data_IF_214482411248
#
_entry.id   IF_214482411248
#
_cell.length_a   1.000
_cell.length_b   1.000
_cell.length_c   1.000
_cell.angle_alpha   90.00
_cell.angle_beta   90.00
_cell.angle_gamma   90.00
#
_symmetry.space_group_name_H-M   'P 1'
#
loop_
_entity.id
_entity.type
_entity.pdbx_description
1 polymer ?
#
# COMPACT_ATOMS: atom_id res chain seq x y z
N UNK A 1 -3.43 3.86 -37.06
CA UNK A 1 -2.42 5.21 -36.45
C UNK A 1 -4.05 6.34 -35.99
N UNK A 2 -5.17 6.07 -36.53
CA UNK A 2 -6.18 7.41 -36.55
C UNK A 2 -6.04 7.71 -34.88
N UNK A 3 -6.64 6.61 -34.23
CA UNK A 3 -7.00 6.63 -33.17
C UNK A 3 -5.88 7.19 -31.91
N UNK A 4 -4.65 6.85 -31.85
CA UNK A 4 -3.92 7.32 -30.34
C UNK A 4 -3.63 8.74 -30.62
N UNK A 5 -3.61 9.05 -31.95
CA UNK A 5 -3.64 10.89 -32.04
C UNK A 5 -4.55 11.57 -31.52
N UNK A 6 -5.74 11.31 -31.49
CA UNK A 6 -6.96 11.81 -30.57
C UNK A 6 -6.67 11.57 -28.71
N UNK A 7 -6.40 10.68 -28.49
CA UNK A 7 -6.33 10.10 -27.16
C UNK A 7 -5.38 11.22 -26.21
N UNK A 8 -5.62 11.09 -25.30
CA UNK A 8 -4.79 11.79 -24.16
C UNK A 8 -3.45 11.11 -23.70
N UNK A 9 -2.40 11.48 -23.51
CA UNK A 9 -1.31 10.37 -23.22
C UNK A 9 -1.43 9.17 -22.30
N UNK A 10 -2.47 9.49 -21.44
CA UNK A 10 -2.58 8.52 -20.71
C UNK A 10 -3.64 7.31 -21.16
N UNK A 11 -4.01 7.56 -22.26
CA UNK A 11 -4.64 6.74 -22.69
C UNK A 11 -4.29 6.17 -24.18
N UNK A 12 -3.94 4.73 -24.40
CA UNK A 12 -2.82 4.44 -25.42
C UNK A 12 -3.93 2.79 -26.19
N UNK A 13 -4.26 2.80 -27.32
CA UNK A 13 -4.75 1.62 -28.03
C UNK A 13 -3.24 0.86 -28.73
N UNK A 14 -2.94 -0.77 -27.99
CA UNK A 14 -1.94 -1.13 -28.29
C UNK A 14 -2.59 -2.69 -29.44
N UNK A 15 -3.06 -2.89 -29.50
CA UNK A 15 -4.23 -4.23 -29.73
C UNK A 15 -5.36 -4.06 -30.49
N UNK A 16 -5.76 -4.72 -31.20
CA UNK A 16 -7.34 -4.80 -31.47
C UNK A 16 -7.11 -6.24 -32.37
N UNK A 17 -8.68 -6.78 -32.78
CA UNK A 17 -9.01 -8.04 -33.33
C UNK A 17 -10.29 -7.69 -33.64
N UNK A 18 -11.00 -7.85 -34.67
CA UNK A 18 -12.28 -8.13 -35.52
C UNK A 18 -12.77 -9.51 -34.25
N UNK A 19 -14.19 -9.13 -34.42
CA UNK A 19 -14.92 -10.19 -33.32
C UNK A 19 -16.32 -10.13 -34.23
N UNK A 20 -17.25 -11.68 -33.84
CA UNK A 20 -18.16 -11.68 -34.02
C UNK A 20 -19.55 -10.94 -33.84
N UNK A 21 -20.38 -10.29 -34.34
CA UNK A 21 -21.60 -9.15 -33.98
C UNK A 21 -22.11 -9.87 -32.53
N UNK A 22 -21.93 -11.29 -32.25
CA UNK A 22 -22.75 -11.69 -30.87
C UNK A 22 -21.52 -11.84 -29.96
N UNK A 23 -20.28 -11.27 -30.03
CA UNK A 23 -19.30 -11.23 -29.46
C UNK A 23 -19.51 -9.99 -28.12
N UNK A 24 -19.62 -10.25 -27.00
CA UNK A 24 -19.16 -9.20 -25.92
C UNK A 24 -17.97 -9.59 -24.85
N UNK A 25 -17.52 -8.30 -25.16
CA UNK A 25 -16.23 -8.30 -24.32
C UNK A 25 -16.30 -8.31 -22.49
N UNK A 26 -17.90 -7.95 -22.05
CA UNK A 26 -18.38 -7.75 -21.02
C UNK A 26 -18.29 -9.41 -20.54
N UNK A 27 -19.13 -10.38 -21.15
CA UNK A 27 -19.94 -11.48 -21.12
C UNK A 27 -18.78 -12.94 -21.71
N UNK A 28 -18.14 -12.70 -22.14
CA UNK A 28 -17.21 -13.21 -23.70
C UNK A 28 -15.96 -13.85 -22.53
N UNK A 29 -15.78 -12.92 -21.56
CA UNK A 29 -14.01 -13.18 -20.98
C UNK A 29 -14.49 -14.08 -19.81
N UNK A 30 -13.43 -14.89 -20.03
CA UNK A 30 -13.60 -16.09 -19.45
C UNK A 30 -12.40 -15.87 -17.95
N UNK A 31 -11.78 -14.80 -17.64
CA UNK A 31 -10.95 -14.43 -16.89
C UNK A 31 -10.54 -13.27 -16.53
N UNK A 32 -10.35 -12.85 -15.65
CA UNK A 32 -9.51 -11.21 -15.75
C UNK A 32 -8.29 -11.32 -14.42
N UNK A 33 -7.15 -10.79 -14.52
CA UNK A 33 -6.04 -11.20 -13.71
C UNK A 33 -6.16 -9.68 -13.22
N UNK A 34 -5.81 -9.15 -11.85
CA UNK A 34 -5.48 -7.94 -11.24
C UNK A 34 -4.20 -7.75 -10.50
N UNK A 35 -3.72 -7.58 -10.64
CA UNK A 35 -2.51 -7.05 -9.76
C UNK A 35 -2.37 -6.02 -8.65
N UNK A 36 -2.26 -6.03 -7.26
CA UNK A 36 -2.30 -4.99 -6.40
C UNK A 36 -0.60 -5.04 -5.94
N UNK A 37 0.08 -3.38 -6.52
CA UNK A 37 1.24 -3.28 -6.60
C UNK A 37 1.37 -2.57 -4.27
N UNK A 38 2.27 -2.82 -3.62
CA UNK A 38 2.85 -2.75 -2.56
C UNK A 38 4.30 -2.95 -2.16
N UNK A 39 4.61 -1.90 -0.94
CA UNK A 39 5.98 -2.15 -0.75
C UNK A 39 6.08 -3.28 0.52
N UNK A 40 6.88 -4.33 0.72
CA UNK A 40 6.79 -5.09 1.81
C UNK A 40 6.89 -4.44 3.14
N UNK A 41 7.67 -3.55 3.65
CA UNK A 41 8.04 -2.92 4.47
C UNK A 41 8.04 -4.04 5.97
N UNK A 42 7.17 -3.93 6.99
CA UNK A 42 7.59 -4.90 7.79
C UNK A 42 6.24 -6.19 7.60
N UNK A 43 5.78 -6.25 6.71
CA UNK A 43 4.46 -6.98 6.67
C UNK A 43 5.12 -8.86 6.42
N UNK A 44 4.88 -9.78 7.22
CA UNK A 44 4.78 -10.94 7.00
C UNK A 44 4.11 -11.53 5.93
N UNK A 45 4.91 -11.69 4.87
CA UNK A 45 4.30 -11.84 3.43
C UNK A 45 3.70 -13.47 3.78
N UNK A 46 4.62 -14.58 4.85
CA UNK A 46 4.22 -16.05 4.94
C UNK A 46 2.85 -15.85 4.98
N UNK A 47 2.50 -15.77 6.59
CA UNK A 47 0.93 -15.37 6.88
C UNK A 47 -0.06 -14.73 6.03
N UNK A 48 0.57 -13.73 4.90
CA UNK A 48 -0.56 -13.40 3.84
C UNK A 48 -0.52 -14.40 2.62
N UNK A 49 0.00 -15.23 2.86
CA UNK A 49 0.17 -15.76 2.00
C UNK A 49 -0.55 -17.15 1.99
N UNK A 50 -1.18 -17.55 3.48
CA UNK A 50 -1.63 -18.66 3.84
C UNK A 50 -2.84 -18.22 4.17
N UNK A 51 -3.26 -16.67 4.06
CA UNK A 51 -4.55 -16.55 4.68
C UNK A 51 -5.03 -16.32 2.68
N UNK A 52 -3.98 -15.93 2.22
CA UNK A 52 -4.66 -15.76 0.50
C UNK A 52 -4.95 -17.29 -0.34
N UNK A 53 -4.47 -18.51 0.03
CA UNK A 53 -4.52 -19.39 -0.11
C UNK A 53 -5.88 -20.09 -0.13
N UNK A 54 -6.83 -19.60 0.79
CA UNK A 54 -8.02 -19.49 1.58
C UNK A 54 -9.18 -19.02 0.59
N UNK A 55 -8.45 -18.04 -0.23
CA UNK A 55 -9.52 -17.63 -1.26
C UNK A 55 -9.55 -18.42 -2.06
N UNK A 56 -8.95 -19.04 -2.49
CA UNK A 56 -9.16 -19.93 -3.80
C UNK A 56 -9.86 -20.88 -4.18
N UNK A 57 -10.99 -20.56 -4.88
CA UNK A 57 -12.00 -21.46 -5.38
C UNK A 57 -13.82 -20.90 -5.37
N UNK A 58 -14.54 -21.58 -5.52
CA UNK A 58 -16.11 -20.82 -5.13
C UNK A 58 -16.22 -20.56 -3.84
N UNK A 59 -16.54 -19.13 -3.64
CA UNK A 59 -17.51 -18.90 -2.57
C UNK A 59 -18.01 -17.88 -2.62
N UNK A 60 -19.24 -17.43 -1.16
CA UNK A 60 -19.42 -16.12 -0.85
C UNK A 60 -18.57 -14.83 -0.46
N UNK A 61 -18.05 -14.41 -1.39
CA UNK A 61 -17.49 -12.74 -1.16
C UNK A 61 -18.49 -11.35 -0.43
N UNK A 62 -19.92 -11.77 0.01
CA UNK A 62 -20.24 -10.47 0.80
C UNK A 62 -19.58 -9.49 1.68
N UNK A 63 -18.99 -10.53 2.77
CA UNK A 63 -17.97 -9.93 3.37
C UNK A 63 -16.70 -9.05 3.07
N UNK A 64 -16.16 -9.57 1.53
CA UNK A 64 -15.23 -9.06 1.17
C UNK A 64 -15.62 -8.21 0.33
N UNK A 65 -16.59 -7.56 0.32
CA UNK A 65 -17.03 -6.72 -0.93
C UNK A 65 -17.68 -5.74 -0.28
N UNK A 66 -18.09 -4.55 -0.97
CA UNK A 66 -18.91 -3.12 -0.79
C UNK A 66 -20.34 -3.65 -1.44
N UNK A 67 -21.21 -3.86 -0.36
CA UNK A 67 -22.67 -4.21 -0.41
C UNK A 67 -23.26 -3.52 -1.66
N UNK A 68 -23.80 -3.62 -2.72
CA UNK A 68 -24.78 -2.51 -2.98
C UNK A 68 -26.07 -3.64 -3.14
N UNK A 69 -26.89 -3.62 -2.29
CA UNK A 69 -28.07 -4.48 -2.50
C UNK A 69 -29.02 -4.76 -3.53
N UNK A 70 -29.41 -3.20 -3.87
CA UNK A 70 -30.00 -2.65 -5.24
C UNK A 70 -29.54 -3.21 -6.45
N UNK A 71 -28.62 -3.83 -7.00
CA UNK A 71 -27.68 -4.00 -8.12
C UNK A 71 -26.97 -5.81 -7.74
N UNK A 72 -27.24 -6.14 -6.81
CA UNK A 72 -26.32 -7.73 -6.54
C UNK A 72 -27.36 -8.40 -6.12
N UNK A 73 -27.57 -9.42 -6.10
CA UNK A 73 -28.57 -11.02 -5.62
C UNK A 73 -27.17 -12.02 -5.39
N UNK A 74 -26.19 -12.05 -6.53
CA UNK A 74 -25.20 -12.87 -6.57
C UNK A 74 -24.34 -12.73 -5.93
N UNK A 75 -23.28 -13.35 -4.80
CA UNK A 75 -22.26 -12.83 -4.13
C UNK A 75 -21.49 -13.78 -4.06
N UNK A 76 -21.46 -14.86 -4.59
CA UNK A 76 -20.69 -16.10 -5.25
C UNK A 76 -19.67 -15.62 -6.57
N UNK A 77 -18.02 -15.90 -6.38
CA UNK A 77 -17.16 -15.71 -7.05
C UNK A 77 -16.32 -17.10 -7.09
N UNK A 78 -16.02 -16.96 -7.84
CA UNK A 78 -14.53 -18.24 -8.25
C UNK A 78 -13.40 -17.48 -8.74
N UNK A 79 -12.32 -18.04 -7.86
CA UNK A 79 -11.13 -17.49 -8.06
C UNK A 79 -10.12 -18.53 -8.27
N UNK A 80 -9.61 -18.29 -9.56
CA UNK A 80 -8.88 -19.79 -10.18
C UNK A 80 -7.31 -19.59 -9.65
N UNK A 81 -6.77 -18.39 -8.96
CA UNK A 81 -5.67 -18.26 -8.60
C UNK A 81 -5.03 -16.85 -7.97
N UNK A 82 -4.50 -17.28 -6.83
CA UNK A 82 -4.03 -16.03 -6.11
C UNK A 82 -2.40 -16.33 -5.89
N UNK A 83 -1.79 -15.03 -5.96
CA UNK A 83 -0.07 -15.36 -5.35
C UNK A 83 0.39 -13.88 -5.04
N UNK A 84 1.14 -13.88 -4.30
CA UNK A 84 2.09 -12.82 -3.76
C UNK A 84 3.32 -12.78 -4.33
N UNK A 85 4.00 -11.88 -5.15
CA UNK A 85 5.31 -12.22 -5.96
C UNK A 85 5.47 -10.75 -5.39
N UNK A 86 7.34 -11.31 -4.94
CA UNK A 86 8.33 -10.30 -4.41
C UNK A 86 8.78 -9.97 -5.72
N UNK A 87 9.33 -8.64 -6.04
CA UNK A 87 9.79 -8.46 -7.23
C UNK A 87 11.48 -7.85 -6.66
N UNK A 88 12.45 -9.18 -7.41
CA UNK A 88 13.62 -8.71 -7.43
C UNK A 88 14.59 -7.11 -8.07
N UNK A 89 14.43 -6.08 -7.07
CA UNK A 89 15.32 -5.15 -7.35
C UNK A 89 16.75 -5.25 -7.21
N UNK A 90 17.17 -5.88 -7.58
CA UNK A 90 19.30 -5.50 -7.95
C UNK A 90 19.45 -5.65 -9.28
N UNK A 91 18.88 -4.50 -9.87
CA UNK A 91 19.92 -3.91 -11.00
C UNK A 91 21.06 -3.20 -10.66
N UNK A 92 21.85 -4.42 -10.82
CA UNK A 92 23.40 -3.87 -10.95
C UNK A 92 23.63 -4.88 -12.35
N UNK A 93 23.56 -3.48 -13.38
CA UNK A 93 23.83 -4.11 -14.61
C UNK A 93 24.92 -4.84 -14.33
N UNK A 94 25.23 -5.80 -15.19
CA UNK A 94 26.23 -7.20 -15.15
C UNK A 94 26.42 -8.02 -16.05
N UNK A 95 26.42 -7.89 -17.86
CA UNK A 95 26.47 -8.86 -18.60
C UNK A 95 26.68 -10.14 -17.80
N UNK A 96 26.52 -11.36 -18.73
CA UNK A 96 26.91 -12.75 -19.35
C UNK A 96 27.74 -13.53 -17.70
N UNK A 97 26.86 -15.01 -17.76
CA UNK A 97 27.48 -16.02 -16.90
C UNK A 97 27.04 -17.12 -16.67
N UNK A 98 27.44 -18.03 -16.82
CA UNK A 98 27.02 -19.19 -17.08
C UNK A 98 26.74 -19.75 -15.59
N UNK A 99 26.16 -21.10 -15.28
CA UNK A 99 26.16 -21.78 -13.98
C UNK A 99 27.18 -22.43 -13.83
N UNK A 100 27.86 -22.04 -11.79
CA UNK A 100 28.33 -23.30 -11.29
C UNK A 100 27.73 -23.26 -10.11
N UNK A 101 27.09 -23.95 -9.54
CA UNK A 101 27.11 -24.55 -8.25
C UNK A 101 28.12 -24.39 -6.92
N UNK A 102 28.02 -23.73 -6.68
CA UNK A 102 29.16 -23.82 -4.68
C UNK A 102 28.05 -24.25 -4.02
N UNK A 103 27.80 -24.85 -2.95
CA UNK A 103 27.28 -24.86 -1.42
C UNK A 103 28.30 -24.57 -0.60
N UNK A 104 27.62 -23.74 0.84
CA UNK A 104 28.91 -23.64 1.56
C UNK A 104 28.35 -22.49 2.36
N UNK A 105 27.62 -22.26 3.84
CA UNK A 105 27.81 -21.58 4.91
C UNK A 105 28.13 -20.29 5.07
N UNK A 106 27.06 -19.86 6.05
CA UNK A 106 26.62 -18.79 7.52
C UNK A 106 27.75 -17.81 6.91
N UNK A 107 26.64 -16.63 6.59
CA UNK A 107 26.84 -15.51 7.11
C UNK A 107 25.32 -14.68 6.55
N UNK A 108 24.72 -14.41 8.09
CA UNK A 108 23.60 -13.95 7.67
C UNK A 108 23.94 -12.30 7.85
N UNK A 109 24.16 -11.94 6.60
CA UNK A 109 24.44 -10.08 6.11
C UNK A 109 23.54 -9.23 7.09
N UNK A 110 23.68 -8.67 7.94
CA UNK A 110 23.15 -7.56 8.71
C UNK A 110 22.64 -7.46 7.98
N UNK A 111 20.68 -7.52 8.58
CA UNK A 111 19.59 -7.14 8.09
C UNK A 111 19.97 -5.58 7.28
N UNK A 112 20.31 -5.07 5.91
CA UNK A 112 20.10 -4.09 5.95
C UNK A 112 19.21 -3.38 5.51
N UNK A 113 18.91 -2.11 5.47
CA UNK A 113 18.03 -1.18 5.29
C UNK A 113 17.19 -1.70 4.21
N UNK A 114 17.69 -2.35 2.99
CA UNK A 114 17.10 -2.41 1.83
C UNK A 114 16.17 -3.72 1.72
N UNK A 115 16.45 -4.07 2.68
CA UNK A 115 15.32 -5.77 2.40
C UNK A 115 13.92 -4.91 2.74
N UNK A 116 13.25 -4.24 3.60
CA UNK A 116 12.32 -3.95 3.85
C UNK A 116 11.16 -3.22 3.08
N UNK A 117 12.24 -2.61 1.86
CA UNK A 117 11.05 -1.63 0.59
C UNK A 117 11.41 -2.39 -0.69
N UNK A 118 11.65 -3.42 -0.73
CA UNK A 118 11.34 -4.64 -1.77
C UNK A 118 9.27 -3.99 -1.88
N UNK A 119 10.09 -3.71 -3.44
CA UNK A 119 8.62 -3.94 -4.61
C UNK A 119 7.72 -5.32 -4.32
N UNK A 120 6.77 -5.19 -4.11
CA UNK A 120 5.75 -6.84 -4.09
C UNK A 120 4.58 -6.42 -4.96
N UNK A 121 3.86 -7.42 -5.37
CA UNK A 121 2.14 -7.55 -6.10
C UNK A 121 1.61 -8.50 -5.47
N UNK A 122 -0.08 -8.43 -5.07
CA UNK A 122 -0.63 -9.40 -4.92
C UNK A 122 -1.20 -9.57 -6.24
N UNK A 123 -0.96 -10.69 -6.72
CA UNK A 123 -1.83 -11.06 -7.95
C UNK A 123 -2.93 -11.97 -7.50
N UNK A 124 -4.28 -11.46 -8.62
CA UNK A 124 -5.65 -12.55 -8.53
C UNK A 124 -5.92 -12.73 -9.91
N UNK A 125 -6.31 -14.15 -10.28
CA UNK A 125 -6.81 -14.59 -11.36
C UNK A 125 -7.89 -15.33 -11.11
N UNK A 126 -9.86 -14.57 -11.41
CA UNK A 126 -10.76 -14.74 -10.95
C UNK A 126 -11.60 -14.56 -12.71
N UNK A 127 -12.87 -15.23 -12.38
CA UNK A 127 -13.87 -15.28 -13.49
C UNK A 127 -14.55 -13.66 -13.40
N UNK A 128 -15.21 -13.43 -12.55
CA UNK A 128 -15.08 -11.95 -12.06
C UNK A 128 -15.13 -11.45 -10.84
N UNK A 129 -15.35 -10.00 -10.66
CA UNK A 129 -15.33 -9.81 -9.13
C UNK A 129 -16.17 -9.10 -8.68
N UNK A 130 -16.65 -8.81 -7.71
CA UNK A 130 -17.90 -7.82 -7.13
C UNK A 130 -16.78 -6.66 -6.44
N UNK A 131 -18.40 -5.59 -6.61
CA UNK A 131 -17.72 -4.11 -6.26
C UNK A 131 -16.84 -3.75 -5.18
N UNK A 132 -15.78 -3.19 -4.92
CA UNK A 132 -14.58 -3.25 -4.32
C UNK A 132 -13.74 -4.35 -3.52
N UNK A 133 -14.07 -5.87 -4.36
CA UNK A 133 -14.14 -7.39 -3.81
C UNK A 133 -11.89 -6.93 -3.84
N UNK A 134 -11.59 -6.78 -4.62
CA UNK A 134 -10.16 -6.92 -4.44
C UNK A 134 -9.34 -6.31 -3.24
N UNK A 135 -9.95 -4.38 -3.27
CA UNK A 135 -9.56 -3.81 -2.42
C UNK A 135 -9.73 -4.47 -0.72
N UNK A 136 -11.07 -4.62 -0.65
CA UNK A 136 -10.95 -5.57 0.53
C UNK A 136 -10.43 -6.58 0.76
N UNK A 137 -10.15 -7.75 0.08
CA UNK A 137 -9.36 -8.51 0.26
C UNK A 137 -8.01 -7.82 0.69
N UNK A 138 -7.36 -7.30 -0.08
CA UNK A 138 -6.17 -6.34 0.44
C UNK A 138 -5.94 -6.11 1.40
N UNK A 139 -6.90 -5.05 1.96
CA UNK A 139 -7.24 -4.31 2.87
C UNK A 139 -7.09 -5.62 4.39
N UNK A 140 -7.68 -6.94 4.18
CA UNK A 140 -7.23 -7.95 5.52
C UNK A 140 -6.57 -8.53 5.15
N UNK A 141 -5.57 -8.70 3.99
CA UNK A 141 -4.58 -9.50 4.04
C UNK A 141 -3.16 -8.44 4.61
N UNK A 142 -3.44 -7.11 4.37
CA UNK A 142 -2.58 -6.15 5.25
C UNK A 142 -2.77 -6.00 6.84
N UNK A 143 -3.86 -6.46 7.19
CA UNK A 143 -4.37 -6.64 8.85
C UNK A 143 -3.19 -7.73 8.82
N UNK A 144 -3.53 -9.20 8.14
CA UNK A 144 -2.69 -9.84 8.85
C UNK A 144 -1.25 -10.02 8.19
N UNK A 145 -0.90 -9.34 7.71
CA UNK A 145 0.39 -8.82 7.33
C UNK A 145 1.11 -8.44 8.18
N UNK A 146 0.34 -7.49 8.46
CA UNK A 146 0.61 -6.73 10.57
C UNK A 146 0.21 -7.76 11.67
N UNK A 147 -0.24 -8.47 11.34
CA UNK A 147 -0.28 -9.41 12.44
C UNK A 147 -1.44 -9.07 13.38
N UNK A 148 -2.10 -8.13 12.79
CA UNK A 148 -3.43 -7.35 13.75
C UNK A 148 -4.53 -8.64 13.38
N UNK A 149 -4.75 -9.30 12.43
CA UNK A 149 -5.34 -10.71 12.47
C UNK A 149 -5.00 -11.66 12.08
N UNK A 150 -5.36 -12.86 12.64
CA UNK A 150 -4.80 -14.12 12.13
C UNK A 150 -5.13 -14.58 10.72
N UNK A 151 -4.26 -15.55 9.71
CA UNK A 151 -5.35 -16.17 8.35
C UNK A 151 -6.13 -16.41 8.22
N UNK A 152 -6.73 -16.99 9.74
CA UNK A 152 -8.02 -17.73 9.72
C UNK A 152 -9.29 -17.09 9.57
N UNK A 153 -8.79 -15.79 9.66
CA UNK A 153 -9.97 -14.73 9.68
C UNK A 153 -10.85 -15.16 8.51
N UNK A 154 -9.90 -15.37 7.00
CA UNK A 154 -10.82 -15.08 5.75
C UNK A 154 -11.70 -16.43 5.90
N UNK A 155 -11.34 -17.39 6.92
CA UNK A 155 -12.43 -18.64 6.68
C UNK A 155 -14.01 -18.18 7.49
N UNK A 156 -13.85 -17.11 8.54
CA UNK A 156 -14.53 -16.58 9.11
C UNK A 156 -15.42 -16.12 8.23
N UNK A 157 -15.08 -14.78 7.23
CA UNK A 157 -15.34 -14.04 6.30
C UNK A 157 -16.18 -14.08 5.63
N UNK A 158 -15.44 -15.96 4.86
CA UNK A 158 -16.16 -16.92 4.07
C UNK A 158 -17.53 -17.45 4.50
N UNK A 159 -17.71 -17.52 5.87
CA UNK A 159 -18.61 -17.83 6.63
C UNK A 159 -19.36 -16.92 6.81
N UNK A 160 -20.49 -17.31 5.83
CA UNK A 160 -21.45 -16.49 6.09
C UNK A 160 -22.89 -17.11 7.52
N UNK A 161 -22.59 -17.87 7.72
CA UNK A 161 -23.49 -18.43 8.69
C UNK A 161 -23.11 -18.03 10.04
N UNK A 162 -21.87 -18.26 10.28
CA UNK A 162 -21.29 -17.79 11.33
C UNK A 162 -21.04 -16.26 11.53
N UNK A 163 -21.04 -15.37 10.00
CA UNK A 163 -20.72 -13.78 10.35
C UNK A 163 -21.50 -13.44 9.24
N UNK A 164 -22.57 -13.28 10.03
CA UNK A 164 -24.28 -12.38 9.08
C UNK A 164 -23.55 -10.30 8.99
N UNK A 165 -22.62 -10.31 9.31
CA UNK A 165 -22.64 -8.41 9.35
C UNK A 165 -20.99 -8.73 9.23
N UNK A 166 -20.78 -7.80 8.30
CA UNK A 166 -19.46 -8.02 7.86
C UNK A 166 -18.35 -6.50 8.95
N UNK A 167 -17.70 -7.02 9.10
CA UNK A 167 -16.19 -6.53 9.99
C UNK A 167 -15.94 -4.71 9.17
N UNK A 168 -15.64 -3.71 9.83
CA UNK A 168 -15.67 -2.42 9.19
C UNK A 168 -13.98 -2.49 8.96
N UNK A 169 -13.27 -2.58 7.68
CA UNK A 169 -12.11 -2.51 7.32
C UNK A 169 -11.94 -1.30 6.33
N UNK A 170 -10.99 -0.71 6.71
CA UNK A 170 -10.63 0.68 5.79
C UNK A 170 -10.21 -0.10 4.57
N UNK A 171 -10.51 0.13 3.63
CA UNK A 171 -10.57 -0.34 2.19
C UNK A 171 -9.09 0.15 2.10
N UNK A 172 -8.18 -0.59 1.06
CA UNK A 172 -6.97 -0.63 0.70
C UNK A 172 -7.33 0.79 -0.48
N UNK A 173 -6.07 1.27 -0.71
CA UNK A 173 -6.08 2.61 -1.49
C UNK A 173 -6.21 2.08 -2.99
N UNK A 174 -6.82 2.87 -4.14
CA UNK A 174 -6.80 2.31 -5.61
C UNK A 174 -6.16 2.77 -6.48
N UNK A 175 -5.22 3.41 -6.07
CA UNK A 175 -3.94 3.52 -6.80
C UNK A 175 -3.17 2.67 -7.65
N UNK A 176 -2.71 1.55 -6.24
CA UNK A 176 -1.63 0.59 -7.00
C UNK A 176 -2.89 -0.47 -7.22
N UNK A 177 -4.09 -0.73 -7.36
CA UNK A 177 -4.70 -1.42 -8.22
C UNK A 177 -4.98 -1.70 -9.82
N UNK A 178 -4.59 -2.47 -10.57
CA UNK A 178 -4.25 -2.70 -12.14
C UNK A 178 -5.03 -3.67 -12.37
N UNK A 179 -6.09 -3.90 -13.19
CA UNK A 179 -6.61 -4.72 -14.15
C UNK A 179 -5.14 -4.52 -14.94
N UNK A 180 -4.62 -5.99 -15.25
CA UNK A 180 -3.48 -6.26 -15.83
C UNK A 180 -3.71 -7.21 -16.75
N UNK A 181 -4.40 -8.18 -17.26
CA UNK A 181 -5.19 -8.62 -18.19
C UNK A 181 -6.53 -9.51 -18.33
N UNK A 182 -7.24 -9.23 -19.30
CA UNK A 182 -8.16 -10.38 -19.46
C UNK A 182 -8.52 -11.20 -20.31
N UNK A 183 -8.92 -12.66 -20.19
CA UNK A 183 -8.33 -13.58 -20.89
C UNK A 183 -10.17 -14.01 -21.99
N UNK A 184 -9.85 -13.98 -22.93
CA UNK A 184 -11.07 -14.89 -24.22
C UNK A 184 -10.90 -15.68 -25.00
N UNK A 185 -12.14 -16.91 -24.65
CA UNK A 185 -11.62 -17.59 -25.82
C UNK A 185 -11.50 -17.30 -27.11
N UNK A 186 -10.62 -17.74 -27.71
CA UNK A 186 -10.20 -18.12 -29.42
C UNK A 186 -10.30 -17.06 -29.87
N UNK A 187 -9.81 -15.34 -29.26
CA UNK A 187 -9.71 -14.14 -29.62
C UNK A 187 -7.79 -14.17 -29.58
N UNK A 188 -7.35 -14.20 -30.53
CA UNK A 188 -5.78 -13.43 -31.21
C UNK A 188 -6.21 -11.63 -31.53
N UNK A 189 -4.97 -11.48 -30.33
CA UNK A 189 -5.44 -9.37 -30.44
C UNK A 189 -4.13 -9.62 -31.94
N UNK A 190 -4.51 -8.96 -32.59
CA UNK A 190 -3.71 -8.11 -33.73
C UNK A 190 -2.56 -7.14 -33.04
N UNK A 191 -1.35 -6.77 -33.15
CA UNK A 191 -0.33 -5.84 -32.70
C UNK A 191 0.16 -4.78 -33.63
N UNK A 192 -0.18 -3.87 -33.73
CA UNK A 192 0.90 -2.85 -34.94
C UNK A 192 2.03 -2.57 -34.40
N UNK A 193 3.25 -3.22 -35.48
CA UNK A 193 4.97 -2.83 -34.60
C UNK A 193 4.72 -1.32 -34.12
N UNK A 194 4.32 -0.15 -35.07
CA UNK A 194 4.18 1.42 -34.86
C UNK A 194 4.00 1.57 -33.25
N UNK A 195 2.78 0.87 -33.29
CA UNK A 195 2.19 1.24 -32.10
C UNK A 195 2.85 0.73 -30.67
N UNK A 196 3.23 -0.46 -30.99
CA UNK A 196 3.79 -0.98 -29.69
C UNK A 196 4.93 -0.41 -29.61
N UNK A 197 6.14 0.11 -30.54
CA UNK A 197 7.08 0.87 -30.45
C UNK A 197 6.36 2.43 -29.88
N UNK A 198 5.67 2.79 -30.17
CA UNK A 198 5.38 4.41 -29.80
C UNK A 198 5.10 4.18 -28.04
N UNK A 199 4.28 2.79 -27.56
CA UNK A 199 3.83 2.77 -26.36
C UNK A 199 4.48 2.42 -25.55
N UNK A 200 5.61 2.21 -26.05
CA UNK A 200 6.79 1.15 -25.32
C UNK A 200 8.04 2.22 -24.96
N UNK A 201 8.19 3.67 -25.67
CA UNK A 201 9.07 4.58 -25.77
C UNK A 201 8.62 5.23 -24.40
N UNK A 202 6.68 5.76 -24.78
CA UNK A 202 6.19 6.03 -23.82
C UNK A 202 6.27 5.79 -22.36
N UNK A 203 6.15 4.46 -22.29
CA UNK A 203 6.33 3.42 -20.82
C UNK A 203 7.33 3.70 -20.26
N UNK A 204 8.68 3.45 -21.16
CA UNK A 204 9.97 3.56 -20.54
C UNK A 204 10.52 5.02 -20.34
N UNK A 205 9.84 5.87 -21.03
CA UNK A 205 10.53 7.39 -20.88
C UNK A 205 9.24 7.69 -19.50
N UNK A 206 8.46 7.24 -19.20
CA UNK A 206 7.78 7.78 -18.18
C UNK A 206 8.26 6.82 -16.42
N UNK A 207 9.27 4.97 -17.15
CA UNK A 207 10.00 4.69 -15.88
C UNK A 207 10.85 5.42 -15.40
N UNK A 208 11.64 5.52 -16.36
CA UNK A 208 12.82 6.58 -16.45
C UNK A 208 13.14 7.64 -15.54
N UNK A 209 12.32 8.73 -15.73
CA UNK A 209 11.57 9.74 -15.25
C UNK A 209 10.95 9.42 -13.40
N UNK A 210 10.64 8.50 -13.48
CA UNK A 210 9.85 8.28 -12.03
C UNK A 210 10.88 7.48 -10.81
N UNK A 211 12.18 6.81 -11.95
CA UNK A 211 13.46 6.04 -11.37
C UNK A 211 14.14 7.04 -11.09
N UNK A 212 14.67 8.22 -11.81
CA UNK A 212 15.49 9.32 -11.37
C UNK A 212 14.70 9.52 -9.99
N UNK A 213 13.74 10.21 -10.26
CA UNK A 213 12.99 10.59 -9.25
C UNK A 213 12.93 9.93 -8.02
N UNK A 214 13.08 8.53 -7.82
CA UNK A 214 12.95 7.66 -6.65
C UNK A 214 14.18 7.56 -6.30
N UNK A 215 15.32 7.79 -6.90
CA UNK A 215 16.78 7.21 -6.92
C UNK A 215 17.31 8.53 -5.72
N UNK A 216 16.66 9.85 -6.44
CA UNK A 216 17.11 11.24 -5.70
C UNK A 216 16.63 11.35 -4.41
N UNK A 217 15.54 10.99 -3.90
CA UNK A 217 14.86 10.42 -2.64
C UNK A 217 15.66 9.08 -2.39
N UNK A 218 16.05 8.39 -2.76
CA UNK A 218 16.58 7.45 -1.91
C UNK A 218 17.89 7.93 -1.34
N UNK A 219 18.82 8.86 -2.10
CA UNK A 219 20.01 9.47 -1.78
C UNK A 219 19.86 10.23 -1.15
N UNK A 220 18.39 11.33 -1.02
CA UNK A 220 18.32 12.14 0.20
C UNK A 220 18.21 10.98 1.47
N UNK A 221 17.49 10.02 1.66
CA UNK A 221 17.67 9.60 2.88
C UNK A 221 18.76 8.53 3.27
N UNK A 222 19.57 8.49 2.44
CA UNK A 222 20.70 7.18 3.20
C UNK A 222 22.02 8.53 3.49
N UNK A 223 21.53 9.96 2.61
CA UNK A 223 22.10 11.28 3.16
C UNK A 223 22.07 11.44 4.74
N UNK A 224 20.61 11.45 4.91
CA UNK A 224 20.00 11.81 6.35
C UNK A 224 20.68 10.69 7.26
N UNK A 225 20.37 9.53 6.70
CA UNK A 225 20.55 8.82 7.60
C UNK A 225 22.43 8.69 8.42
N UNK A 226 23.22 9.27 6.90
CA UNK A 226 24.47 8.73 7.17
C UNK A 226 25.20 10.49 8.18
N UNK A 227 24.36 11.54 8.10
CA UNK A 227 24.99 12.68 8.18
C UNK A 227 24.06 13.38 9.28
N UNK A 228 22.75 13.36 9.77
CA UNK A 228 22.08 14.20 10.28
C UNK A 228 22.75 13.29 12.08
N UNK A 229 22.85 13.83 12.59
CA UNK A 229 22.84 13.35 14.46
C UNK A 229 21.66 13.86 15.20
N UNK A 230 21.64 13.13 16.34
CA UNK A 230 19.97 13.42 17.65
C UNK A 230 20.85 12.90 18.34
N UNK A 231 20.79 13.84 19.33
CA UNK A 231 20.47 13.40 21.06
C UNK A 231 19.50 12.72 21.80
N UNK A 232 20.19 11.10 21.98
CA UNK A 232 19.43 10.01 22.53
C UNK A 232 18.20 10.41 23.35
N UNK A 233 18.53 11.48 24.01
CA UNK A 233 17.39 12.27 24.63
C UNK A 233 16.16 12.31 23.89
N UNK A 234 16.53 13.25 22.60
CA UNK A 234 15.46 13.51 22.00
C UNK A 234 14.58 12.49 21.51
N UNK A 235 15.69 11.94 20.94
CA UNK A 235 15.08 10.20 20.53
C UNK A 235 14.08 9.44 21.79
N UNK A 236 14.62 9.46 22.72
CA UNK A 236 13.64 8.55 23.94
C UNK A 236 12.01 9.65 24.10
N UNK A 237 12.12 10.46 23.99
CA UNK A 237 11.43 11.57 24.19
C UNK A 237 10.18 11.39 23.34
N UNK A 238 10.67 11.81 21.71
CA UNK A 238 9.78 11.22 20.67
C UNK A 238 9.50 10.35 21.00
N UNK A 239 10.08 8.88 21.29
CA UNK A 239 9.64 7.44 21.26
C UNK A 239 8.27 7.64 22.39
N UNK A 240 8.12 7.54 23.47
CA UNK A 240 7.43 8.30 24.49
C UNK A 240 6.24 8.75 24.04
N UNK A 241 6.53 9.96 23.66
CA UNK A 241 5.60 10.94 22.99
C UNK A 241 4.34 10.47 21.92
N UNK A 242 5.40 9.16 21.40
CA UNK A 242 4.64 8.54 20.08
C UNK A 242 3.77 7.24 20.74
N UNK A 243 4.11 6.88 22.01
CA UNK A 243 3.66 5.71 22.83
C UNK A 243 2.08 6.41 23.49
N UNK A 244 2.35 7.14 24.09
CA UNK A 244 1.31 7.99 24.61
C UNK A 244 0.32 8.61 23.82
N UNK A 245 0.63 8.85 22.31
CA UNK A 245 -0.29 9.86 21.48
C UNK A 245 -1.13 8.36 21.24
N UNK A 246 -0.50 7.27 20.97
CA UNK A 246 -1.64 6.25 20.35
C UNK A 246 -2.53 4.90 21.80
N UNK A 247 -1.54 5.52 23.08
CA UNK A 247 -2.48 5.29 24.57
C UNK A 247 -3.60 5.89 24.39
N UNK A 248 -3.70 7.25 23.91
CA UNK A 248 -4.96 8.02 24.26
C UNK A 248 -5.44 7.87 22.97
N UNK A 249 -5.38 7.45 21.64
CA UNK A 249 -6.26 6.97 20.46
C UNK A 249 -6.91 5.57 20.72
N UNK A 250 -6.24 4.50 21.69
CA UNK A 250 -6.88 3.20 21.91
C UNK A 250 -7.83 3.16 23.76
N UNK A 251 -7.95 4.54 24.17
CA UNK A 251 -9.00 5.09 25.41
C UNK A 251 -10.16 5.50 24.52
N UNK A 252 -9.83 6.70 23.60
CA UNK A 252 -11.10 6.69 22.87
C UNK A 252 -11.64 6.04 22.35
N UNK A 253 -11.09 5.17 21.39
CA UNK A 253 -11.46 4.14 20.57
C UNK A 253 -12.26 3.62 21.56
N UNK A 254 -12.16 2.74 22.80
CA UNK A 254 -12.67 2.15 23.67
C UNK A 254 -13.67 2.62 24.38
N UNK A 255 -13.85 3.69 24.27
CA UNK A 255 -14.09 4.96 24.95
C UNK A 255 -15.70 5.28 24.22
N UNK A 256 -15.46 5.66 22.85
CA UNK A 256 -16.81 5.48 22.23
C UNK A 256 -17.62 3.97 21.46
N UNK A 257 -16.73 2.83 21.83
CA UNK A 257 -17.52 1.31 21.71
C UNK A 257 -18.55 1.52 23.06
N UNK A 258 -18.14 2.16 24.39
CA UNK A 258 -19.60 2.04 25.00
C UNK A 258 -20.27 3.23 25.28
N UNK A 259 -20.64 4.37 24.06
CA UNK A 259 -21.71 4.97 23.76
C UNK A 259 -22.71 4.72 22.57
N UNK A 260 -22.85 3.33 22.62
CA UNK A 260 -23.97 2.77 22.06
C UNK A 260 -24.75 2.04 22.43
N UNK A 261 -25.17 2.43 23.83
CA UNK A 261 -26.71 1.91 24.39
C UNK A 261 -27.66 3.11 24.50
N UNK A 262 -28.83 2.59 24.09
CA UNK A 262 -29.44 3.93 23.92
C UNK A 262 -30.12 4.94 25.11
N UNK A 263 -29.39 6.29 25.51
CA UNK A 263 -30.46 6.64 26.30
C UNK A 263 -31.42 8.00 25.43
N UNK A 264 -32.58 7.71 26.32
CA UNK A 264 -33.54 8.50 25.79
C UNK A 264 -33.64 9.51 25.03
N UNK A 265 -34.62 9.97 24.11
CA UNK A 265 -34.68 11.47 23.69
C UNK A 265 -35.08 12.89 24.44
N UNK A 266 -34.09 13.02 25.22
CA UNK A 266 -34.68 15.03 25.82
C UNK A 266 -34.45 16.02 25.24
N UNK A 267 -34.90 16.54 24.44
CA UNK A 267 -34.87 18.28 23.97
C UNK A 267 -33.65 18.89 23.86
N UNK A 268 -33.59 19.72 22.98
CA UNK A 268 -32.25 20.69 22.83
C UNK A 268 -32.93 22.29 23.12
N UNK A 269 -31.83 22.27 23.86
CA UNK A 269 -32.13 24.30 24.31
C UNK A 269 -31.39 24.91 23.56
N UNK A 270 -31.92 26.18 23.28
CA UNK A 270 -31.60 26.79 22.19
C UNK A 270 -29.79 27.72 22.00
N UNK A 271 -30.01 28.16 21.06
CA UNK A 271 -28.53 28.68 20.35
C UNK A 271 -28.50 30.20 20.61
N UNK A 272 -27.72 30.25 21.73
CA UNK A 272 -26.87 31.54 22.15
C UNK A 272 -25.88 32.19 21.10
N UNK A 273 -26.29 32.92 20.27
CA UNK A 273 -25.01 33.49 19.03
C UNK A 273 -23.93 34.63 20.37
N UNK A 274 -22.78 34.60 20.27
CA UNK A 274 -21.59 35.64 20.51
C UNK A 274 -20.84 35.30 20.63
N UNK A 275 -19.67 35.95 20.17
CA UNK A 275 -19.01 36.76 19.43
C UNK A 275 -17.37 37.10 19.19
N UNK A 276 -17.45 37.74 17.85
CA UNK A 276 -15.81 37.63 17.36
C UNK A 276 -15.08 38.56 18.15
N UNK A 277 -13.71 38.09 19.19
CA UNK A 277 -12.98 39.47 19.26
C UNK A 277 -11.80 38.57 19.12
N UNK A 278 -10.74 39.63 18.37
CA UNK A 278 -9.36 39.37 17.78
C UNK A 278 -7.98 39.33 18.95
N UNK A 279 -7.64 38.59 18.61
CA UNK A 279 -5.65 38.78 19.20
C UNK A 279 -5.61 37.70 20.14
N UNK A 280 -4.53 37.02 20.34
CA UNK A 280 -3.28 37.22 20.51
C UNK A 280 -2.47 36.18 19.93
N UNK A 281 -1.05 36.73 19.75
CA UNK A 281 0.58 36.26 19.10
C UNK A 281 0.87 35.59 20.11
N UNK A 282 1.67 34.08 19.73
CA UNK A 282 2.16 33.62 20.30
C UNK A 282 3.47 33.26 19.20
N UNK A 283 4.87 33.79 18.92
CA UNK A 283 6.08 33.74 18.68
C UNK A 283 6.03 32.29 18.48
N UNK A 284 6.22 31.25 17.54
CA UNK A 284 7.14 30.25 17.66
C UNK A 284 8.70 30.20 17.56
N UNK A 285 9.52 30.35 18.67
CA UNK A 285 10.91 30.49 18.66
C UNK A 285 11.13 29.40 17.68
N UNK A 286 11.43 29.40 16.61
CA UNK A 286 12.29 28.64 15.87
C UNK A 286 13.68 28.41 16.43
N UNK A 287 14.27 27.30 16.82
CA UNK A 287 15.66 26.88 17.33
C UNK A 287 16.20 26.20 15.72
N UNK A 288 16.58 27.40 14.95
CA UNK A 288 17.47 27.11 13.68
C UNK A 288 18.94 26.27 14.44
N UNK A 289 19.19 25.15 14.40
CA UNK A 289 20.44 24.92 14.60
C UNK A 289 21.11 25.82 13.17
N UNK A 290 22.13 26.40 13.67
CA UNK A 290 22.79 26.75 12.44
C UNK A 290 23.95 25.99 12.64
N UNK A 291 24.13 25.46 10.87
CA UNK A 291 25.74 24.54 10.99
C UNK A 291 26.31 25.27 10.82
N UNK A 292 26.88 25.75 11.48
CA UNK A 292 28.67 25.97 11.96
C UNK A 292 29.61 25.12 11.06
N UNK A 293 29.52 24.88 10.11
CA UNK A 293 31.44 23.99 9.82
C UNK A 293 32.82 24.71 10.26
N UNK A 294 33.37 23.28 10.61
CA UNK A 294 34.77 23.75 10.43
C UNK A 294 35.05 23.59 12.21
N UNK A 295 35.38 23.04 13.26
CA UNK A 295 35.95 22.77 14.20
C UNK A 295 36.02 21.34 14.84
N UNK A 296 37.30 20.77 15.06
CA UNK A 296 37.86 19.86 15.53
C UNK A 296 37.35 20.16 17.20
N UNK A 297 36.71 19.41 17.80
CA UNK A 297 35.94 19.52 19.03
C UNK A 297 35.29 17.84 19.05
N UNK A 298 35.83 17.53 20.30
CA UNK A 298 35.26 16.32 20.48
C UNK A 298 33.75 16.25 20.76
N UNK A 299 33.35 15.27 20.18
CA UNK A 299 31.43 14.98 20.02
C UNK A 299 30.99 14.53 21.39
N UNK A 300 30.41 15.33 21.40
CA UNK A 300 29.13 15.57 22.85
C UNK A 300 28.92 13.61 22.94
N UNK A 301 29.53 13.13 23.80
CA UNK A 301 28.98 11.27 24.06
C UNK A 301 27.69 10.56 23.93
N UNK A 302 26.74 11.96 24.17
CA UNK A 302 25.25 10.94 24.18
C UNK A 302 24.51 11.52 22.90
N UNK A 303 25.24 11.67 21.58
CA UNK A 303 24.63 12.18 19.94
C UNK A 303 24.69 10.42 19.23
N UNK A 304 23.72 10.12 18.73
CA UNK A 304 23.78 9.19 17.76
C UNK A 304 23.03 9.10 16.12
N UNK A 305 23.72 8.33 15.37
CA UNK A 305 23.68 9.60 13.65
C UNK A 305 21.74 8.68 13.82
N UNK A 306 21.22 9.38 12.80
CA UNK A 306 20.05 9.08 12.71
C UNK A 306 19.69 7.97 12.28
N UNK A 307 20.38 6.95 11.09
CA UNK A 307 19.95 5.20 11.10
C UNK A 307 19.92 4.60 12.51
N UNK A 308 21.12 5.03 13.77
CA UNK A 308 20.89 4.52 14.93
C UNK A 308 19.59 5.18 15.37
N UNK A 309 19.14 5.92 15.56
CA UNK A 309 17.85 6.71 15.96
C UNK A 309 16.66 5.76 14.98
N UNK A 310 17.01 5.53 14.30
CA UNK A 310 15.66 4.68 13.39
C UNK A 310 15.56 3.54 13.59
N UNK A 311 16.64 2.61 13.95
CA UNK A 311 16.91 1.46 14.40
C UNK A 311 16.29 1.21 15.85
N UNK A 312 16.92 2.34 16.69
CA UNK A 312 15.95 2.47 17.70
C UNK A 312 14.34 2.77 17.92
N UNK A 313 13.88 3.36 17.23
CA UNK A 313 12.88 4.29 16.98
C UNK A 313 11.65 2.59 16.46
N UNK A 314 12.34 2.31 15.69
CA UNK A 314 11.63 1.50 15.06
C UNK A 314 11.40 0.00 16.13
N UNK A 315 12.35 -0.27 16.74
CA UNK A 315 12.84 -1.76 17.44
C UNK A 315 11.92 -1.25 18.95
N UNK A 316 11.75 -0.18 19.43
CA UNK A 316 11.08 0.49 20.13
C UNK A 316 9.21 0.47 20.37
N UNK A 317 8.77 0.84 19.15
CA UNK A 317 7.51 0.83 18.37
C UNK A 317 7.36 -0.77 17.48
N UNK A 318 8.00 -1.39 17.60
CA UNK A 318 7.84 -2.63 16.65
C UNK A 318 6.86 -3.81 17.08
N UNK A 319 6.31 -3.54 18.71
CA UNK A 319 5.75 -4.31 19.17
C UNK A 319 4.53 -3.24 19.64
N UNK A 320 4.44 -2.34 18.91
CA UNK A 320 2.95 -1.32 19.30
C UNK A 320 2.37 -1.16 17.56
N UNK A 321 1.21 -1.58 18.11
CA UNK A 321 0.38 -1.89 16.62
C UNK A 321 0.67 -0.41 16.16
N UNK A 322 0.43 -0.10 14.90
CA UNK A 322 0.29 1.01 13.93
C UNK A 322 -1.35 1.37 14.02
N UNK A 323 -1.36 2.17 14.38
CA UNK A 323 -2.76 3.28 14.00
C UNK A 323 -2.81 3.16 12.41
N UNK A 324 -4.63 2.91 11.68
CA UNK A 324 -5.03 2.66 10.63
C UNK A 324 -4.24 4.19 10.23
N UNK A 325 -3.60 4.40 10.09
CA UNK A 325 -2.98 5.36 8.88
C UNK A 325 -2.27 4.92 7.52
N UNK A 326 -3.10 4.88 6.90
CA UNK A 326 -2.62 4.35 5.51
C UNK A 326 -1.39 5.24 4.90
N UNK A 327 -0.95 4.46 3.71
CA UNK A 327 -0.04 5.48 2.73
C UNK A 327 -0.97 6.88 3.01
N UNK A 328 -0.16 8.11 3.80
CA UNK A 328 -0.60 9.64 3.73
C UNK A 328 -0.64 9.95 2.19
N UNK A 329 -1.49 10.55 1.71
CA UNK A 329 -1.36 10.94 0.35
C UNK A 329 0.19 10.95 -0.27
N UNK A 330 -0.11 10.00 -1.34
CA UNK A 330 1.46 10.48 -2.32
C UNK A 330 1.12 11.99 -2.29
N UNK A 331 2.33 12.81 -2.39
CA UNK A 331 2.59 13.78 -2.18
C UNK A 331 2.94 14.35 -3.40
N UNK A 332 1.27 15.18 -3.59
CA UNK A 332 0.86 15.72 -5.23
C UNK A 332 2.40 15.82 -5.96
N UNK A 333 2.99 15.15 -6.40
CA UNK A 333 3.80 15.75 -7.30
C UNK A 333 3.46 16.85 -8.44
N UNK A 334 3.62 18.50 -8.56
CA UNK A 334 2.91 19.43 -9.23
C UNK A 334 3.96 18.64 -10.83
N UNK A 335 2.69 18.36 -11.84
CA UNK A 335 2.65 18.17 -13.30
C UNK A 335 2.81 19.91 -13.33
N UNK A 336 4.19 20.34 -13.39
CA UNK A 336 4.24 21.39 -14.02
C UNK A 336 4.24 21.83 -15.24
N UNK A 337 3.07 22.71 -16.04
CA UNK A 337 2.67 22.75 -17.68
C UNK A 337 4.00 23.03 -18.40
#
# INVERSE_FOLDING_TARGET
KMLNAVLPPTIRVFGWCPVTPTFSARFSCSARTYRYYFVRRDLDLEAMREGLAKLVGRHDFRNLCKMNVEEVSNFERVIHSAEIVESDVCGSGGEGGESTEAEGDDAKEPLEPRSFRRPCHFLIVGQAFLWHQIRCIVSVLFMIGRKIEPPSVIDDLLDITANPGKPSYEMAPELPLVLHSTEYLNLKMGYGVTNLWHVGCDLERKWEELQLAAERLRDGMERLGREAYVSREDVERFVEGRREERRRKDIKARGNNKRLLPEEKTACPPRKRRLTSDNDGSTIKEDICETNGGGDGNAPSDVISWSDALSLIRSSLSGLRPSPSGPREAVHVPLMS
#
